data_IF_099276477786
#
_entry.id   IF_099276477786
#
_cell.length_a   1.000
_cell.length_b   1.000
_cell.length_c   1.000
_cell.angle_alpha   90.00
_cell.angle_beta   90.00
_cell.angle_gamma   90.00
#
_symmetry.space_group_name_H-M   'P 1'
#
loop_
_entity.id
_entity.type
_entity.pdbx_description
1 polymer ?
#
# COMPACT_ATOMS: atom_id res chain seq x y z
N UNK A 1 22.72 -0.49 -17.89
CA UNK A 1 20.98 -0.04 -18.38
C UNK A 1 20.47 -1.83 -18.60
N UNK A 2 20.87 -2.08 -19.94
CA UNK A 2 20.54 -2.97 -20.43
C UNK A 2 20.26 -4.78 -19.48
N UNK A 3 21.26 -4.69 -18.74
CA UNK A 3 21.66 -6.06 -17.98
C UNK A 3 20.49 -5.24 -16.94
N UNK A 4 20.50 -4.29 -16.00
CA UNK A 4 19.10 -4.14 -15.13
C UNK A 4 17.69 -4.48 -15.44
N UNK A 5 17.31 -3.92 -16.96
CA UNK A 5 15.84 -4.54 -17.30
C UNK A 5 16.08 -5.99 -17.77
N UNK A 6 16.90 -6.49 -18.54
CA UNK A 6 16.30 -7.95 -17.99
C UNK A 6 16.22 -8.70 -17.03
N UNK A 7 17.48 -7.77 -15.41
CA UNK A 7 16.94 -8.60 -14.57
C UNK A 7 15.89 -8.05 -13.87
N UNK A 8 15.27 -7.08 -13.97
CA UNK A 8 13.78 -6.93 -13.53
C UNK A 8 12.98 -7.24 -14.32
N UNK A 9 12.55 -7.74 -15.08
CA UNK A 9 12.13 -8.60 -16.73
C UNK A 9 11.90 -9.90 -16.08
N UNK A 10 13.07 -10.89 -15.87
CA UNK A 10 13.18 -11.83 -15.37
C UNK A 10 12.42 -11.89 -13.99
N UNK A 11 12.97 -11.27 -13.25
CA UNK A 11 12.30 -11.12 -11.63
C UNK A 11 10.63 -11.19 -11.82
N UNK A 12 10.02 -10.23 -12.50
CA UNK A 12 8.76 -9.63 -12.23
C UNK A 12 8.17 -11.00 -13.41
N UNK A 13 8.89 -12.31 -14.19
CA UNK A 13 8.60 -13.50 -14.87
C UNK A 13 8.67 -14.43 -13.63
N UNK A 14 9.42 -14.50 -12.82
CA UNK A 14 9.57 -15.11 -11.75
C UNK A 14 8.80 -15.06 -10.71
N UNK A 15 7.81 -13.95 -10.55
CA UNK A 15 7.07 -13.42 -9.50
C UNK A 15 5.75 -14.30 -9.93
N UNK A 16 5.23 -14.85 -11.29
CA UNK A 16 4.36 -14.99 -11.84
C UNK A 16 3.93 -16.63 -11.71
N UNK A 17 5.35 -17.54 -11.77
CA UNK A 17 5.38 -18.41 -11.25
C UNK A 17 5.32 -19.55 -10.11
N UNK A 18 4.79 -20.36 -9.88
CA UNK A 18 4.29 -20.73 -8.43
C UNK A 18 3.31 -22.14 -8.34
N UNK A 19 3.30 -22.68 -7.21
CA UNK A 19 2.42 -24.05 -6.91
C UNK A 19 1.01 -23.82 -7.40
N UNK A 20 0.47 -25.00 -7.17
CA UNK A 20 -1.03 -24.87 -7.33
C UNK A 20 -1.57 -24.11 -6.31
N UNK A 21 -1.16 -23.71 -4.77
CA UNK A 21 -1.62 -22.97 -3.68
C UNK A 21 -1.12 -22.04 -4.20
N UNK A 22 -0.14 -21.15 -4.80
CA UNK A 22 0.26 -19.86 -5.11
C UNK A 22 -0.84 -19.18 -5.92
N UNK A 23 -1.10 -19.93 -6.69
CA UNK A 23 -2.09 -19.24 -8.05
C UNK A 23 -4.00 -19.01 -7.21
N UNK A 24 -4.08 -20.27 -6.15
CA UNK A 24 -4.98 -20.08 -5.42
C UNK A 24 -5.47 -18.81 -4.96
N UNK A 25 -3.98 -18.58 -3.74
CA UNK A 25 -4.03 -17.24 -3.24
C UNK A 25 -3.91 -16.02 -3.96
N UNK A 26 -3.21 -16.05 -5.33
CA UNK A 26 -3.41 -15.10 -5.89
C UNK A 26 -4.68 -14.78 -6.58
N UNK A 27 -5.26 -15.60 -6.74
CA UNK A 27 -6.49 -15.73 -7.36
C UNK A 27 -7.47 -14.95 -6.32
N UNK A 28 -7.74 -15.60 -4.76
CA UNK A 28 -7.89 -14.89 -3.63
C UNK A 28 -8.10 -13.77 -3.65
N UNK A 29 -6.71 -13.35 -3.31
CA UNK A 29 -6.53 -11.70 -3.29
C UNK A 29 -6.93 -10.70 -4.46
N UNK A 30 -6.74 -11.41 -5.55
CA UNK A 30 -7.20 -10.61 -6.98
C UNK A 30 -8.73 -10.61 -6.89
N UNK A 31 -9.37 -11.55 -6.58
CA UNK A 31 -10.99 -11.33 -6.27
C UNK A 31 -11.58 -10.15 -5.01
N UNK A 32 -10.63 -9.90 -3.85
CA UNK A 32 -10.40 -9.46 -2.63
C UNK A 32 -10.69 -8.22 -3.40
N UNK A 33 -9.52 -7.60 -3.90
CA UNK A 33 -9.06 -6.57 -4.30
C UNK A 33 -9.99 -5.96 -5.60
N UNK A 34 -10.74 -6.81 -6.62
CA UNK A 34 -11.82 -6.38 -7.40
C UNK A 34 -12.85 -6.10 -6.63
N UNK A 35 -13.69 -6.62 -5.58
CA UNK A 35 -14.53 -6.30 -4.51
C UNK A 35 -13.96 -5.01 -4.25
N UNK A 36 -12.90 -4.94 -3.71
CA UNK A 36 -13.05 -3.72 -2.85
C UNK A 36 -13.00 -2.13 -4.10
N UNK A 37 -12.43 -2.41 -5.33
CA UNK A 37 -12.50 -1.60 -6.61
C UNK A 37 -13.89 -1.49 -6.84
N UNK A 38 -14.75 -2.23 -6.93
CA UNK A 38 -16.16 -2.30 -7.23
C UNK A 38 -17.00 -1.28 -5.88
N UNK A 39 -16.45 -1.58 -5.09
CA UNK A 39 -16.78 -0.68 -3.72
C UNK A 39 -16.77 0.50 -3.79
N UNK A 40 -15.15 1.22 -4.42
CA UNK A 40 -14.84 2.26 -4.48
C UNK A 40 -15.33 3.15 -5.82
N UNK A 41 -15.53 2.18 -6.50
CA UNK A 41 -16.51 2.83 -7.84
C UNK A 41 -17.56 3.20 -7.29
N UNK A 42 -18.54 2.83 -6.51
CA UNK A 42 -19.70 3.08 -6.15
C UNK A 42 -19.44 4.54 -5.71
N UNK A 43 -18.86 4.01 -4.73
CA UNK A 43 -18.63 5.46 -3.31
C UNK A 43 -18.23 6.64 -4.35
N UNK A 44 -17.41 6.69 -5.46
CA UNK A 44 -16.98 7.64 -6.60
C UNK A 44 -18.16 8.17 -7.22
N UNK A 45 -19.36 7.71 -7.47
CA UNK A 45 -20.63 7.61 -7.77
C UNK A 45 -21.41 8.70 -6.54
N UNK A 46 -22.00 8.07 -5.69
CA UNK A 46 -22.72 8.07 -4.54
C UNK A 46 -22.38 9.05 -3.97
N UNK A 47 -21.03 9.57 -3.71
CA UNK A 47 -20.37 10.51 -2.74
C UNK A 47 -20.20 9.54 -1.16
N UNK A 48 -19.44 10.53 -0.44
CA UNK A 48 -18.79 9.94 0.11
C UNK A 48 -20.45 9.53 1.75
N UNK A 49 -21.19 9.83 1.15
CA UNK A 49 -22.56 9.36 2.43
C UNK A 49 -22.72 7.79 2.42
N UNK A 50 -22.21 6.77 1.12
CA UNK A 50 -22.10 5.53 1.44
C UNK A 50 -21.12 5.04 2.20
N UNK A 51 -20.27 5.69 2.70
CA UNK A 51 -19.34 4.71 4.13
C UNK A 51 -19.97 5.30 5.82
N UNK A 52 -21.16 5.97 5.61
CA UNK A 52 -21.51 5.63 6.99
C UNK A 52 -20.93 7.03 8.05
N UNK A 53 -19.99 8.03 7.17
CA UNK A 53 -19.87 8.73 7.92
C UNK A 53 -20.87 10.03 8.06
N UNK A 54 -20.90 10.82 9.55
CA UNK A 54 -21.28 11.41 9.64
C UNK A 54 -20.59 13.11 9.58
N UNK A 55 -21.96 14.16 9.78
CA UNK A 55 -20.48 15.28 10.24
C UNK A 55 -19.95 15.35 11.81
N UNK A 56 -20.93 14.73 12.48
CA UNK A 56 -19.85 14.79 13.70
C UNK A 56 -18.72 13.83 14.05
N UNK A 57 -18.85 13.03 13.00
CA UNK A 57 -17.58 12.01 12.37
C UNK A 57 -17.18 12.12 10.87
N UNK A 58 -16.79 12.75 10.18
CA UNK A 58 -16.18 13.49 9.19
C UNK A 58 -14.74 12.47 8.97
N UNK A 59 -14.44 11.80 10.03
CA UNK A 59 -12.83 10.95 9.71
C UNK A 59 -13.16 9.87 10.63
N UNK A 60 -13.59 8.84 9.33
CA UNK A 60 -13.94 7.89 9.67
C UNK A 60 -13.00 6.89 9.26
N UNK A 61 -13.67 5.15 8.68
CA UNK A 61 -12.32 4.21 8.81
C UNK A 61 -11.20 4.77 7.71
N UNK A 62 -10.97 5.55 6.89
CA UNK A 62 -10.17 6.13 6.14
C UNK A 62 -8.92 6.60 6.51
N UNK A 63 -9.46 7.88 7.74
CA UNK A 63 -7.93 8.45 8.49
C UNK A 63 -7.39 7.38 9.22
N UNK A 64 -8.60 6.63 9.99
CA UNK A 64 -7.82 5.70 11.33
C UNK A 64 -7.45 4.62 10.34
N UNK A 65 -7.00 4.51 9.41
CA UNK A 65 -6.21 3.25 8.54
C UNK A 65 -4.96 3.82 7.94
N UNK A 66 -5.24 4.96 7.55
CA UNK A 66 -4.21 6.28 7.11
C UNK A 66 -3.05 6.30 8.22
N UNK A 67 -3.33 6.74 9.53
CA UNK A 67 -2.58 6.89 10.50
C UNK A 67 -2.37 5.42 11.17
N UNK A 68 -2.76 4.40 11.09
CA UNK A 68 -2.20 3.23 11.61
C UNK A 68 -0.92 2.87 10.44
N UNK A 69 -1.15 3.26 9.13
CA UNK A 69 -0.14 2.73 8.04
C UNK A 69 1.21 3.88 8.53
N UNK A 70 1.09 4.85 8.69
CA UNK A 70 1.65 5.90 8.97
C UNK A 70 2.27 5.42 10.06
N UNK A 71 1.89 5.00 11.39
CA UNK A 71 2.66 4.21 11.88
C UNK A 71 3.70 2.99 11.76
N UNK A 72 3.05 2.23 11.02
CA UNK A 72 3.87 1.17 10.77
C UNK A 72 4.79 1.22 9.79
N UNK A 73 5.20 2.58 8.70
CA UNK A 73 5.61 3.31 8.12
C UNK A 73 7.08 3.84 8.77
N UNK A 74 6.63 4.04 10.12
CA UNK A 74 7.82 4.65 10.66
C UNK A 74 8.09 3.59 11.38
N UNK A 75 7.17 2.86 11.91
CA UNK A 75 8.40 1.27 12.85
C UNK A 75 9.21 0.96 11.40
N UNK A 76 8.77 0.48 10.33
CA UNK A 76 9.96 0.21 9.19
C UNK A 76 10.87 0.67 9.33
N UNK A 77 10.98 2.10 8.89
CA UNK A 77 12.46 2.80 9.32
C UNK A 77 13.22 2.92 10.63
N UNK A 78 12.43 2.81 11.74
CA UNK A 78 13.12 2.79 13.17
C UNK A 78 14.16 1.48 12.87
N UNK A 79 13.60 0.37 11.93
CA UNK A 79 14.57 -0.72 12.06
C UNK A 79 15.91 -0.33 11.40
N UNK A 80 15.86 0.66 10.39
CA UNK A 80 16.83 1.06 9.19
C UNK A 80 17.93 1.69 10.31
N UNK A 81 17.84 2.60 11.44
CA UNK A 81 18.47 3.14 12.38
C UNK A 81 19.82 2.16 13.04
N UNK A 82 18.98 1.13 13.41
CA UNK A 82 20.29 0.45 14.35
C UNK A 82 20.95 -0.30 13.11
N UNK A 83 20.28 -1.16 12.38
CA UNK A 83 21.28 -1.90 11.13
C UNK A 83 22.31 -0.98 10.49
N UNK A 84 22.04 0.46 10.36
CA UNK A 84 23.63 1.41 9.78
C UNK A 84 24.61 1.47 10.41
N UNK A 85 24.00 1.77 11.72
CA UNK A 85 24.96 2.14 12.86
C UNK A 85 25.75 0.81 12.98
N UNK A 86 25.61 -0.49 13.49
CA UNK A 86 25.74 -1.39 14.49
C UNK A 86 26.44 -2.46 13.07
N UNK A 87 26.20 -1.71 11.58
CA UNK A 87 27.17 -2.40 10.28
C UNK A 87 26.79 -4.12 10.59
N UNK A 88 25.77 -4.52 10.82
CA UNK A 88 25.67 -5.89 10.90
C UNK A 88 24.91 -6.70 9.95
N UNK A 89 25.38 -7.67 9.63
CA UNK A 89 25.22 -8.21 7.93
C UNK A 89 23.68 -8.84 8.51
N UNK A 90 23.62 -9.75 9.47
CA UNK A 90 22.68 -10.31 9.98
C UNK A 90 20.42 -9.09 10.14
N UNK A 91 21.32 -7.89 10.22
CA UNK A 91 20.49 -6.75 10.43
C UNK A 91 19.91 -5.80 9.28
N UNK A 92 21.17 -6.00 7.99
CA UNK A 92 20.77 -5.41 6.87
C UNK A 92 19.93 -6.23 6.37
N UNK A 93 19.64 -7.84 5.89
CA UNK A 93 18.81 -8.80 5.31
C UNK A 93 17.18 -8.08 5.77
N UNK A 94 17.05 -7.54 7.44
CA UNK A 94 15.73 -7.31 7.69
C UNK A 94 15.07 -5.98 7.61
N UNK A 95 16.49 -5.47 7.00
CA UNK A 95 16.11 -3.62 6.61
C UNK A 95 15.60 -3.74 5.37
N UNK A 96 16.09 -4.56 4.21
CA UNK A 96 15.49 -4.63 3.08
C UNK A 96 14.05 -5.42 3.23
N UNK A 97 13.33 -5.97 3.90
CA UNK A 97 12.24 -6.19 4.00
C UNK A 97 11.28 -4.90 5.05
N UNK A 98 12.25 -4.14 5.70
CA UNK A 98 11.44 -3.39 5.74
C UNK A 98 11.36 -1.89 4.95
N UNK A 99 12.28 -1.64 4.35
CA UNK A 99 12.41 -0.44 3.37
C UNK A 99 10.98 -1.21 1.87
N UNK A 100 10.83 -2.22 1.55
CA UNK A 100 10.09 -2.83 0.46
C UNK A 100 8.08 -3.02 1.47
N UNK A 101 8.50 -3.05 2.70
CA UNK A 101 6.94 -3.05 3.54
C UNK A 101 6.66 -0.63 3.44
N UNK A 102 7.74 -0.40 3.99
CA UNK A 102 7.98 0.85 4.08
C UNK A 102 6.83 1.69 2.52
N UNK A 103 7.73 1.24 1.56
CA UNK A 103 7.20 1.55 0.19
C UNK A 103 5.99 1.28 0.27
N UNK A 104 5.25 0.19 0.18
CA UNK A 104 4.22 -0.91 0.30
C UNK A 104 2.93 0.32 0.86
N UNK A 105 3.42 0.21 1.95
CA UNK A 105 2.93 1.14 3.24
C UNK A 105 2.63 2.49 2.57
N UNK A 106 3.24 3.42 2.32
CA UNK A 106 3.48 5.11 1.88
C UNK A 106 2.51 4.72 0.57
N UNK A 107 2.12 4.09 -0.21
CA UNK A 107 1.26 3.98 -1.18
C UNK A 107 -0.14 3.44 -0.95
N UNK A 108 -0.49 2.74 0.10
CA UNK A 108 -1.23 2.47 0.28
C UNK A 108 -1.84 3.73 1.46
N UNK A 109 -0.88 4.17 2.36
CA UNK A 109 -1.38 5.73 2.88
C UNK A 109 -2.00 6.86 1.99
N UNK A 110 -1.45 7.26 0.54
CA UNK A 110 -1.64 7.93 -0.14
C UNK A 110 -2.97 7.39 -0.84
N UNK A 111 -3.01 6.28 -1.68
CA UNK A 111 -4.58 5.74 -1.91
C UNK A 111 -5.35 5.98 -0.55
N UNK A 112 -5.23 6.01 0.07
CA UNK A 112 -6.48 5.95 1.42
C UNK A 112 -6.36 7.62 1.72
N UNK A 113 -6.11 8.30 1.66
CA UNK A 113 -6.15 9.92 1.51
C UNK A 113 -6.67 10.48 0.38
N UNK A 114 -6.59 9.83 -1.02
CA UNK A 114 -6.93 9.75 -1.92
C UNK A 114 -8.68 9.51 -2.17
N UNK A 115 -8.82 8.91 -1.63
CA UNK A 115 -10.63 8.03 -1.58
C UNK A 115 -11.12 8.91 -0.39
N UNK A 116 -10.48 9.37 0.65
CA UNK A 116 -11.14 9.92 1.70
C UNK A 116 -11.59 11.73 1.27
N UNK A 117 -10.93 11.95 0.31
CA UNK A 117 -11.35 13.48 -0.39
C UNK A 117 -12.55 13.88 -1.35
N UNK A 118 -13.06 12.35 -1.66
CA UNK A 118 -14.44 12.49 -2.17
C UNK A 118 -14.48 13.01 -4.02
N UNK A 119 -13.28 14.04 -4.26
CA UNK A 119 -13.36 14.57 -5.23
C UNK A 119 -12.10 14.24 -6.01
N UNK A 120 -10.75 13.21 -5.96
CA UNK A 120 -9.89 13.19 -6.57
C UNK A 120 -9.79 14.21 -7.58
N UNK A 121 -10.71 14.23 -8.84
CA UNK A 121 -10.39 15.30 -9.69
C UNK A 121 -9.66 16.31 -9.53
N UNK A 122 -10.08 17.11 -8.22
CA UNK A 122 -9.44 18.68 -7.71
C UNK A 122 -8.14 18.49 -7.07
N UNK A 123 -7.52 17.25 -6.59
CA UNK A 123 -6.47 17.13 -5.94
C UNK A 123 -5.16 18.06 -6.48
N UNK A 124 -5.17 18.53 -7.89
CA UNK A 124 -3.91 19.78 -8.53
C UNK A 124 -4.17 20.96 -7.56
N UNK A 125 -5.44 21.78 -6.99
CA UNK A 125 -6.04 22.65 -6.20
C UNK A 125 -5.62 22.70 -5.27
N UNK A 126 -4.82 21.50 -4.24
CA UNK A 126 -3.83 21.26 -3.08
C UNK A 126 -2.86 22.30 -3.13
N UNK A 127 -2.37 22.51 -3.93
CA UNK A 127 -0.71 22.85 -4.17
C UNK A 127 -1.09 24.33 -5.13
#
# INVERSE_FOLDING_TARGET
>A
MREYIRFLTRSFRLSFVGDWKYYAWMFFLTCIALLGLNAYCKQFVFGLATTGMTDQVSWGLYIANFTYLVGIAAAAVMLVIPAYIYRNKELHDVVIFGELLAVAVIIMCLLFVTVDLGRPDRFIHLF
#
